data_IF_265928653499
#
_entry.id   IF_265928653499
#
_cell.length_a   1.000
_cell.length_b   1.000
_cell.length_c   1.000
_cell.angle_alpha   90.00
_cell.angle_beta   90.00
_cell.angle_gamma   90.00
#
_symmetry.space_group_name_H-M   'P 1'
#
loop_
_entity.id
_entity.type
_entity.pdbx_description
1 polymer ?
#
# COMPACT_ATOMS: atom_id res chain seq x y z
N UNK A 1 -4.84 13.45 8.84
CA UNK A 1 -4.99 11.59 9.22
C UNK A 1 -5.38 11.04 8.23
N UNK A 2 -4.48 9.71 8.07
CA UNK A 2 -5.08 9.00 6.99
C UNK A 2 -6.03 7.72 7.43
N UNK A 3 -7.53 7.32 7.12
CA UNK A 3 -8.26 6.42 7.84
C UNK A 3 -7.57 5.40 7.50
N UNK A 4 -7.36 4.67 8.97
CA UNK A 4 -6.33 3.12 9.65
C UNK A 4 -7.77 2.41 8.78
N UNK A 5 -9.40 2.22 8.66
CA UNK A 5 -10.10 1.23 8.32
C UNK A 5 -10.16 0.93 6.58
N UNK A 6 -8.85 0.99 5.82
CA UNK A 6 -8.76 1.00 4.71
C UNK A 6 -7.79 -0.16 4.61
N UNK A 7 -8.21 -0.89 3.45
CA UNK A 7 -7.17 -2.05 3.39
C UNK A 7 -5.57 -1.88 3.20
N UNK A 8 -5.45 -0.86 2.64
CA UNK A 8 -4.13 -0.77 2.44
C UNK A 8 -3.07 -0.66 4.29
N UNK A 9 -3.93 -0.05 4.61
CA UNK A 9 -3.48 0.27 6.36
C UNK A 9 -3.80 -1.11 6.79
N UNK A 10 -4.61 -1.69 6.77
CA UNK A 10 -4.64 -3.31 7.14
C UNK A 10 -3.62 -3.95 6.32
N UNK A 11 -3.01 -4.00 5.23
CA UNK A 11 -2.00 -4.59 4.70
C UNK A 11 -1.07 -4.50 5.58
N UNK A 12 -0.59 -3.21 5.40
CA UNK A 12 0.86 -2.77 5.78
C UNK A 12 1.09 -2.95 7.68
N UNK A 13 -0.17 -2.70 8.26
CA UNK A 13 -0.14 -3.64 9.27
C UNK A 13 -0.32 -5.67 9.86
N UNK A 14 -0.55 -6.29 8.82
CA UNK A 14 -0.39 -7.40 8.91
C UNK A 14 0.82 -7.95 8.00
N UNK A 15 1.60 -7.06 7.37
CA UNK A 15 3.39 -7.45 7.06
C UNK A 15 3.81 -7.26 8.19
N UNK A 16 3.78 -5.90 9.02
CA UNK A 16 4.60 -5.38 9.90
C UNK A 16 4.11 -6.97 11.42
N UNK A 17 3.36 -7.03 11.64
CA UNK A 17 3.13 -7.87 12.64
C UNK A 17 3.25 -9.46 12.23
N UNK A 18 3.14 -9.76 11.58
CA UNK A 18 3.36 -11.09 10.77
C UNK A 18 4.90 -11.56 10.38
N UNK A 19 5.42 -10.52 10.04
CA UNK A 19 7.01 -10.51 9.60
C UNK A 19 6.69 -11.01 8.04
N UNK A 20 5.91 -11.26 7.15
CA UNK A 20 5.61 -12.15 5.85
C UNK A 20 4.96 -10.83 4.93
N UNK A 21 5.62 -10.11 4.09
CA UNK A 21 4.73 -9.91 2.58
C UNK A 21 5.11 -10.50 1.78
N UNK A 22 3.98 -10.46 1.02
CA UNK A 22 4.03 -11.25 -0.51
C UNK A 22 4.70 -10.63 -1.74
N UNK A 23 5.53 -11.71 -2.41
CA UNK A 23 5.96 -11.23 -3.13
C UNK A 23 5.25 -11.16 -4.39
N UNK A 24 5.00 -9.64 -4.44
CA UNK A 24 4.07 -9.20 -5.20
C UNK A 24 4.53 -7.66 -5.67
N UNK A 25 4.38 -7.22 -6.89
CA UNK A 25 4.66 -5.82 -7.14
C UNK A 25 3.72 -4.99 -6.99
N UNK A 26 2.85 -4.95 -6.10
CA UNK A 26 1.70 -4.52 -6.04
C UNK A 26 1.58 -2.50 -6.07
N UNK A 27 1.16 -2.02 -7.09
CA UNK A 27 0.94 -1.00 -7.24
C UNK A 27 0.33 0.28 -5.64
N UNK A 28 1.27 1.10 -5.26
CA UNK A 28 1.22 2.31 -4.40
C UNK A 28 0.82 3.54 -5.04
N UNK A 29 -0.57 3.39 -5.87
CA UNK A 29 -0.80 4.77 -6.26
C UNK A 29 -1.54 6.07 -5.29
N UNK A 30 -0.68 6.18 -4.34
CA UNK A 30 -1.24 7.55 -3.42
C UNK A 30 -1.23 8.35 -3.63
N UNK A 31 -2.56 9.00 -3.14
CA UNK A 31 -2.51 10.51 -3.64
C UNK A 31 -3.39 11.10 -2.79
N UNK A 32 -2.18 12.50 -2.17
CA UNK A 32 -2.76 13.05 -0.61
C UNK A 32 -4.05 13.97 -0.86
N UNK A 33 -4.59 13.34 0.16
CA UNK A 33 -6.37 13.87 0.25
C UNK A 33 -6.00 15.61 0.24
N UNK A 34 -5.18 16.25 0.58
CA UNK A 34 -5.18 17.57 0.31
C UNK A 34 -4.93 18.09 -1.13
N UNK A 35 -3.72 17.59 -1.87
CA UNK A 35 -3.36 17.74 -3.55
C UNK A 35 -5.11 17.55 -4.08
N UNK A 36 -5.16 16.07 -3.28
CA UNK A 36 -6.73 15.95 -4.27
C UNK A 36 -7.63 16.91 -4.33
N UNK A 37 -8.15 17.48 -2.96
CA UNK A 37 -8.80 18.42 -2.50
C UNK A 37 -8.66 19.85 -3.75
N UNK A 38 -7.48 20.30 -3.61
CA UNK A 38 -6.90 21.36 -4.07
C UNK A 38 -7.22 21.19 -5.62
N UNK A 39 -7.45 20.00 -6.73
CA UNK A 39 -7.27 19.46 -7.31
C UNK A 39 -8.40 19.65 -8.10
N UNK A 40 -9.14 19.16 -7.21
CA UNK A 40 -10.81 19.10 -7.80
C UNK A 40 -11.02 20.47 -7.57
N UNK A 41 -10.82 21.49 -7.11
CA UNK A 41 -11.37 22.76 -6.81
C UNK A 41 -11.03 23.21 -7.52
N UNK A 42 -9.45 23.09 -8.31
CA UNK A 42 -8.77 24.03 -9.37
C UNK A 42 -9.46 23.87 -10.52
N UNK A 43 -9.95 22.59 -10.73
CA UNK A 43 -11.18 21.86 -12.50
C UNK A 43 -12.01 22.46 -11.66
N UNK A 44 -12.82 22.23 -11.00
CA UNK A 44 -14.14 23.07 -10.97
C UNK A 44 -14.19 24.46 -11.44
N UNK A 45 -13.24 24.80 -10.74
CA UNK A 45 -13.09 26.37 -10.71
C UNK A 45 -12.40 27.21 -12.39
N UNK A 46 -12.27 26.74 -12.78
CA UNK A 46 -10.87 27.19 -13.70
C UNK A 46 -11.06 26.57 -15.35
N UNK A 47 -11.88 25.09 -14.98
CA UNK A 47 -12.19 24.39 -16.37
C UNK A 47 -13.51 24.46 -16.73
N UNK A 48 -14.01 24.38 -17.93
CA UNK A 48 -15.66 24.14 -18.44
C UNK A 48 -16.15 23.12 -18.32
N UNK A 49 -17.25 22.70 -18.00
CA UNK A 49 -17.85 21.87 -18.00
C UNK A 49 -18.26 21.04 -19.21
N UNK A 50 -17.49 20.06 -20.04
CA UNK A 50 -17.83 19.76 -21.34
C UNK A 50 -17.21 18.55 -21.19
N UNK A 51 -17.43 17.84 -20.31
CA UNK A 51 -17.65 16.35 -20.08
C UNK A 51 -16.30 15.47 -20.08
N UNK A 52 -15.62 16.26 -20.02
CA UNK A 52 -14.10 15.60 -20.08
C UNK A 52 -14.14 15.05 -18.72
N UNK A 53 -13.14 13.40 -18.70
CA UNK A 53 -12.44 13.01 -17.64
C UNK A 53 -11.54 13.53 -17.27
N UNK A 54 -11.38 13.56 -15.90
CA UNK A 54 -10.03 13.73 -15.14
C UNK A 54 -9.42 12.88 -14.34
N UNK A 55 -8.30 11.83 -14.56
CA UNK A 55 -7.88 10.81 -13.36
C UNK A 55 -7.00 11.57 -12.47
N UNK A 56 -7.23 11.63 -10.86
CA UNK A 56 -6.22 12.13 -10.44
C UNK A 56 -5.82 10.80 -9.67
N UNK A 57 -4.53 10.38 -10.31
CA UNK A 57 -3.49 9.31 -9.92
C UNK A 57 -2.34 9.75 -9.17
N UNK A 58 -1.03 9.18 -8.71
CA UNK A 58 -0.21 9.69 -8.71
C UNK A 58 0.56 9.33 -9.98
N UNK A 59 1.68 10.34 -10.36
CA UNK A 59 2.69 10.48 -11.66
C UNK A 59 3.98 9.98 -11.10
N UNK A 60 4.15 9.63 -10.10
CA UNK A 60 5.22 8.58 -9.27
C UNK A 60 4.53 7.81 -8.21
N UNK A 61 3.74 7.05 -8.41
CA UNK A 61 3.50 5.45 -7.88
C UNK A 61 4.48 5.00 -6.77
N UNK A 62 4.29 4.20 -5.72
CA UNK A 62 5.38 3.45 -5.42
C UNK A 62 4.83 1.82 -5.71
N UNK A 63 5.84 1.15 -5.02
CA UNK A 63 5.38 -0.78 -5.03
C UNK A 63 5.42 -1.24 -3.59
N UNK A 64 4.62 -1.66 -3.48
CA UNK A 64 4.64 -2.84 -2.10
C UNK A 64 6.06 -3.18 -1.45
N UNK A 65 6.97 -3.18 -2.54
CA UNK A 65 8.27 -3.82 -1.74
C UNK A 65 9.09 -2.40 -1.40
N UNK A 66 8.93 -1.24 -1.16
CA UNK A 66 9.26 0.12 -0.85
C UNK A 66 8.74 0.02 0.29
N UNK A 67 7.48 -0.67 0.88
CA UNK A 67 6.53 -0.43 2.19
C UNK A 67 7.48 -1.64 2.68
N UNK A 68 8.21 -2.89 2.45
CA UNK A 68 8.91 -4.10 3.23
C UNK A 68 10.27 -3.10 3.05
N UNK A 69 10.53 -2.61 2.26
CA UNK A 69 12.08 -1.70 2.69
C UNK A 69 11.58 -0.56 3.88
N UNK A 70 10.61 0.46 4.02
CA UNK A 70 10.71 1.23 4.93
C UNK A 70 10.21 0.28 6.24
N UNK A 71 9.13 -0.57 6.17
CA UNK A 71 9.13 -1.33 7.79
C UNK A 71 10.70 -2.22 7.97
N UNK A 72 11.49 -2.61 7.52
CA UNK A 72 12.83 -3.10 7.69
C UNK A 72 13.54 -2.46 8.12
N UNK A 73 13.91 -1.00 7.98
CA UNK A 73 14.29 -0.03 8.03
C UNK A 73 13.99 0.86 9.27
N UNK A 74 12.91 0.67 9.66
CA UNK A 74 11.92 0.73 11.26
C UNK A 74 12.23 -0.12 11.88
N UNK A 75 13.22 -1.49 11.82
CA UNK A 75 12.94 -2.33 12.54
C UNK A 75 12.36 -3.73 13.31
N UNK A 76 11.80 -3.58 11.86
CA UNK A 76 10.64 -4.76 12.19
C UNK A 76 10.94 -5.73 11.32
N UNK A 77 11.12 -7.50 11.53
CA UNK A 77 11.76 -7.61 10.89
C UNK A 77 10.64 -9.30 9.65
N UNK A 78 10.67 -8.11 8.83
CA UNK A 78 10.07 -8.45 7.66
C UNK A 78 10.56 -8.93 6.31
N UNK A 79 9.92 -10.03 5.92
CA UNK A 79 10.45 -11.11 5.09
C UNK A 79 9.53 -10.97 3.53
N UNK A 80 9.94 -11.13 2.88
CA UNK A 80 9.09 -11.63 1.63
C UNK A 80 9.19 -12.77 1.16
N UNK A 81 8.26 -13.37 0.98
CA UNK A 81 7.39 -14.92 0.83
C UNK A 81 6.68 -14.94 -0.61
N UNK A 82 6.66 -16.11 -1.15
CA UNK A 82 5.74 -16.26 -2.37
C UNK A 82 4.07 -15.56 -2.09
N UNK A 83 3.93 -15.42 -3.43
CA UNK A 83 1.91 -15.26 -3.08
C UNK A 83 1.17 -16.06 -2.73
N UNK A 84 1.52 -16.99 -2.83
CA UNK A 84 0.76 -18.16 -2.81
C UNK A 84 0.52 -18.91 -1.39
N UNK A 85 2.04 -18.35 -0.57
CA UNK A 85 1.82 -19.08 0.88
C UNK A 85 1.84 -17.87 1.66
N UNK A 86 1.92 -16.49 1.41
CA UNK A 86 1.26 -15.87 2.04
C UNK A 86 -0.43 -16.17 2.00
N UNK A 87 -1.10 -15.81 0.75
CA UNK A 87 -2.90 -16.16 1.26
C UNK A 87 -2.83 -16.89 2.08
N UNK A 88 -2.28 -18.52 2.05
CA UNK A 88 -2.56 -19.49 2.50
C UNK A 88 -2.39 -19.00 4.14
N UNK A 89 -1.30 -18.03 4.45
CA UNK A 89 -1.13 -17.22 5.52
C UNK A 89 -2.28 -16.60 6.34
N UNK A 90 -2.72 -15.40 5.17
CA UNK A 90 -3.68 -14.63 5.38
C UNK A 90 -5.36 -15.34 5.84
N UNK A 91 -5.00 -16.68 5.27
CA UNK A 91 -6.58 -17.29 4.95
C UNK A 91 -6.70 -17.59 6.33
N UNK A 92 -5.50 -18.71 7.04
CA UNK A 92 -5.74 -19.35 8.16
C UNK A 92 -5.35 -18.00 9.69
N UNK A 93 -5.22 -17.20 9.21
CA UNK A 93 -4.97 -16.07 10.19
C UNK A 93 -6.58 -15.48 10.07
N UNK A 94 -7.40 -14.52 9.04
CA UNK A 94 -8.38 -14.54 9.37
C UNK A 94 -9.43 -15.37 9.80
N UNK A 95 -9.03 -16.70 9.43
CA UNK A 95 -10.50 -18.09 9.88
C UNK A 95 -9.86 -18.18 11.85
N UNK A 96 -8.96 -17.84 12.11
CA UNK A 96 -8.76 -18.02 13.51
C UNK A 96 -8.67 -16.26 14.16
N UNK A 97 -9.08 -15.11 13.78
CA UNK A 97 -9.27 -14.03 13.86
C UNK A 97 -9.99 -13.25 12.92
N UNK A 98 -11.47 -13.50 13.63
CA UNK A 98 -12.36 -12.81 12.45
C UNK A 98 -12.03 -11.53 12.95
N UNK A 99 -11.94 -10.97 13.80
CA UNK A 99 -12.07 -9.72 13.84
C UNK A 99 -11.25 -8.71 13.24
N UNK A 100 -9.69 -9.91 12.71
CA UNK A 100 -8.31 -9.38 11.89
C UNK A 100 -8.55 -8.17 11.00
N UNK A 101 -8.15 -7.22 11.06
CA UNK A 101 -8.40 -5.89 10.20
C UNK A 101 -8.07 -6.22 8.81
N UNK A 102 -7.71 -7.16 8.37
CA UNK A 102 -7.52 -7.88 6.52
C UNK A 102 -9.28 -9.02 6.47
N UNK A 103 -9.84 -9.67 7.55
CA UNK A 103 -10.39 -10.65 7.19
C UNK A 103 -11.82 -9.81 6.34
N UNK A 104 -11.90 -8.38 6.07
CA UNK A 104 -13.01 -7.95 5.29
C UNK A 104 -12.06 -8.20 3.78
N UNK A 105 -10.87 -8.20 3.63
CA UNK A 105 -10.36 -8.08 2.29
C UNK A 105 -9.50 -8.98 1.95
N UNK A 106 -9.61 -10.41 2.79
CA UNK A 106 -9.38 -11.65 2.37
C UNK A 106 -9.51 -12.03 0.61
N UNK A 107 -10.72 -11.88 0.60
CA UNK A 107 -11.25 -12.54 -1.03
C UNK A 107 -10.71 -11.86 -2.01
N UNK A 108 -10.16 -10.44 -1.70
CA UNK A 108 -9.45 -9.74 -2.94
C UNK A 108 -8.16 -10.04 -3.54
N UNK A 109 -7.68 -10.93 -2.63
CA UNK A 109 -6.16 -11.35 -2.51
C UNK A 109 -6.28 -13.20 -2.97
N UNK A 110 -7.49 -13.64 -2.46
CA UNK A 110 -7.44 -15.02 -2.36
C UNK A 110 -8.04 -15.81 -4.16
N UNK A 111 -9.36 -14.70 -3.73
CA UNK A 111 -10.24 -15.32 -5.04
C UNK A 111 -10.20 -14.81 -6.61
N UNK A 112 -10.43 -15.71 -7.70
CA UNK A 112 -10.10 -15.16 -8.83
C UNK A 112 -10.97 -14.10 -9.20
N UNK A 113 -10.21 -13.23 -10.05
CA UNK A 113 -11.34 -12.14 -10.34
C UNK A 113 -11.98 -12.62 -11.83
N UNK A 114 -13.18 -12.03 -11.94
CA UNK A 114 -14.13 -12.28 -12.71
C UNK A 114 -13.24 -12.97 -14.08
N UNK A 115 -13.55 -13.89 -14.57
CA UNK A 115 -12.93 -14.09 -16.39
C UNK A 115 -11.63 -14.07 -15.82
N UNK A 116 -10.88 -14.69 -14.85
CA UNK A 116 -9.64 -14.23 -14.70
C UNK A 116 -8.80 -15.78 -14.01
N UNK A 117 -7.89 -15.81 -14.04
CA UNK A 117 -7.22 -17.43 -13.22
C UNK A 117 -6.44 -16.67 -12.18
N UNK A 118 -6.49 -15.58 -11.83
CA UNK A 118 -5.54 -14.63 -10.90
C UNK A 118 -6.29 -13.67 -9.98
N UNK A 119 -5.76 -13.17 -8.58
CA UNK A 119 -7.13 -12.49 -7.79
C UNK A 119 -7.39 -11.04 -8.26
N UNK A 120 -8.39 -10.56 -7.70
CA UNK A 120 -8.44 -8.86 -7.61
C UNK A 120 -7.45 -8.20 -7.50
N UNK A 121 -6.44 -8.65 -6.31
CA UNK A 121 -4.99 -7.50 -6.10
C UNK A 121 -3.86 -8.13 -7.49
N UNK A 122 -3.75 -9.43 -8.07
CA UNK A 122 -3.00 -9.57 -8.81
C UNK A 122 -3.35 -9.05 -10.23
N UNK A 123 -4.71 -8.70 -10.68
CA UNK A 123 -4.86 -7.95 -11.92
C UNK A 123 -4.55 -6.26 -11.89
N UNK A 124 -3.98 -5.86 -10.59
CA UNK A 124 -3.70 -4.60 -10.34
C UNK A 124 -1.91 -4.29 -10.52
N UNK A 125 -1.50 -5.49 -10.56
CA UNK A 125 -0.32 -5.74 -11.41
C UNK A 125 0.49 -5.48 -12.70
N UNK A 126 2.06 -5.01 -12.89
CA UNK A 126 2.17 -4.37 -14.59
C UNK A 126 2.09 -5.74 -14.99
N UNK A 127 1.24 -5.47 -16.49
CA UNK A 127 1.27 -6.17 -17.37
C UNK A 127 -0.38 -7.02 -17.47
N UNK A 128 -1.24 -6.59 -16.33
CA UNK A 128 -2.42 -6.72 -16.30
C UNK A 128 -3.44 -5.67 -16.33
N UNK A 129 -3.03 -4.89 -15.38
CA UNK A 129 -3.70 -3.25 -15.08
C UNK A 129 -3.46 -2.85 -16.07
N UNK A 130 -4.30 -2.08 -16.73
CA UNK A 130 -4.30 -1.02 -18.17
C UNK A 130 -4.02 0.19 -17.19
N UNK A 131 -3.10 0.99 -17.97
CA UNK A 131 -2.37 2.40 -17.99
C UNK A 131 -3.41 3.37 -17.84
N UNK A 132 -3.50 4.23 -16.79
CA UNK A 132 -4.92 5.23 -17.07
C UNK A 132 -3.20 6.57 -17.57
N UNK A 133 -4.32 7.06 -18.65
CA UNK A 133 -3.91 8.19 -18.83
C UNK A 133 -4.21 9.43 -18.06
N UNK A 134 -3.26 10.20 -17.64
CA UNK A 134 -3.67 11.74 -16.67
C UNK A 134 -3.35 13.06 -17.44
N UNK A 135 -3.32 12.56 -19.30
CA UNK A 135 -3.48 13.96 -19.74
C UNK A 135 -3.75 15.10 -19.66
N UNK A 136 -5.74 14.77 -19.66
CA UNK A 136 -6.25 16.10 -19.29
C UNK A 136 -5.78 16.48 -18.09
N UNK A 137 -6.00 15.45 -16.53
CA UNK A 137 -5.73 16.56 -15.43
C UNK A 137 -4.17 17.45 -15.43
N UNK A 138 -3.13 16.70 -15.98
CA UNK A 138 -1.95 17.94 -16.43
C UNK A 138 -2.11 18.83 -17.13
N UNK A 139 -2.98 18.37 -18.32
CA UNK A 139 -3.29 19.98 -18.84
C UNK A 139 -4.17 20.82 -18.21
N UNK A 140 -4.79 20.63 -17.39
CA UNK A 140 -5.73 21.60 -16.41
C UNK A 140 -5.32 22.11 -15.33
N UNK A 141 -3.77 21.10 -15.16
CA UNK A 141 -3.32 21.93 -13.45
C UNK A 141 -2.31 22.19 -13.99
N UNK A 142 -1.43 22.43 -15.32
CA UNK A 142 -0.31 23.43 -15.80
C UNK A 142 -0.73 24.81 -15.31
N UNK A 143 0.23 25.09 -15.11
CA UNK A 143 0.38 26.54 -14.23
C UNK A 143 -0.07 27.06 -12.69
N UNK A 144 -0.73 26.07 -12.20
CA UNK A 144 -1.35 25.74 -10.71
C UNK A 144 -0.84 26.17 -9.69
N UNK A 145 0.74 25.55 -10.02
CA UNK A 145 1.72 25.16 -8.98
C UNK A 145 1.52 23.91 -7.92
N UNK A 146 0.14 23.93 -8.20
CA UNK A 146 -0.29 22.44 -7.26
C UNK A 146 0.77 21.06 -7.99
N UNK A 147 0.98 20.42 -6.84
CA UNK A 147 1.93 19.24 -7.47
C UNK A 147 1.86 17.84 -6.34
N UNK A 148 1.10 17.04 -7.15
CA UNK A 148 1.48 15.88 -6.47
C UNK A 148 3.00 15.23 -6.02
N UNK A 149 2.74 15.00 -4.88
CA UNK A 149 3.95 14.75 -4.06
C UNK A 149 4.26 13.23 -4.42
N UNK A 150 5.78 12.68 -4.68
CA UNK A 150 5.78 11.23 -5.36
C UNK A 150 4.91 10.11 -4.03
N UNK A 151 5.44 8.88 -4.14
CA UNK A 151 4.95 8.00 -3.01
C UNK A 151 6.45 7.78 -2.92
N UNK A 152 7.23 7.67 -2.13
CA UNK A 152 8.98 7.85 -2.04
C UNK A 152 9.29 7.34 -0.22
N UNK A 153 10.24 6.85 -0.33
CA UNK A 153 10.42 6.84 1.10
C UNK A 153 10.23 8.05 2.55
N UNK A 154 10.60 9.16 2.27
CA UNK A 154 9.77 10.04 2.62
C UNK A 154 8.46 10.19 2.95
N UNK A 155 7.28 10.02 1.54
CA UNK A 155 6.15 9.86 2.34
C UNK A 155 5.85 8.62 3.25
N UNK A 156 6.18 7.49 2.64
CA UNK A 156 6.09 6.02 3.27
C UNK A 156 6.09 6.37 5.26
N UNK A 157 7.35 6.99 5.38
CA UNK A 157 8.07 7.02 6.64
C UNK A 157 7.39 8.10 7.37
N UNK A 158 6.72 8.84 6.48
CA UNK A 158 5.48 9.54 7.00
C UNK A 158 4.76 9.19 7.95
N UNK A 159 4.05 8.23 6.96
CA UNK A 159 2.64 7.82 7.23
C UNK A 159 2.91 6.18 8.44
N UNK A 160 3.96 5.68 7.76
CA UNK A 160 4.53 4.29 9.02
C UNK A 160 4.49 4.97 10.38
N UNK A 161 5.19 6.19 10.45
CA UNK A 161 5.64 7.03 11.97
C UNK A 161 4.22 7.42 12.95
N UNK A 162 3.74 8.13 11.72
CA UNK A 162 2.42 8.53 12.13
C UNK A 162 1.48 7.16 13.49
N UNK A 163 1.19 5.98 12.10
CA UNK A 163 0.71 4.87 12.21
C UNK A 163 1.18 4.13 14.04
N UNK A 164 2.51 4.09 14.36
CA UNK A 164 3.45 3.89 14.89
C UNK A 164 2.94 5.13 16.34
N UNK A 165 2.76 5.51 15.93
CA UNK A 165 2.83 7.26 17.04
C UNK A 165 1.20 7.00 17.20
N UNK A 166 0.24 6.73 16.27
CA UNK A 166 -1.29 6.67 16.84
C UNK A 166 -1.69 5.04 17.45
N UNK A 167 -0.28 4.09 17.82
CA UNK A 167 -0.94 3.02 18.33
C UNK A 167 -1.24 1.92 17.17
N UNK A 168 -1.47 2.30 16.19
CA UNK A 168 -2.00 1.71 15.11
C UNK A 168 -1.25 0.38 14.94
N UNK A 169 0.23 0.58 14.84
CA UNK A 169 1.08 0.00 14.61
C UNK A 169 2.07 -0.34 15.84
N UNK A 170 2.20 -1.78 16.56
CA UNK A 170 2.93 -1.76 17.87
C UNK A 170 4.29 -1.61 17.19
N UNK A 171 5.03 -1.30 18.49
CA UNK A 171 6.76 -1.29 17.95
C UNK A 171 7.32 -2.42 17.95
N UNK A 172 8.47 -2.32 16.80
CA UNK A 172 9.69 -3.94 16.32
C UNK A 172 9.46 -4.84 17.70
N UNK A 173 9.24 -5.59 18.08
CA UNK A 173 9.71 -6.85 18.74
C UNK A 173 11.07 -7.40 19.09
N UNK A 174 11.71 -6.85 20.12
CA UNK A 174 13.26 -6.90 20.38
C UNK A 174 13.43 -8.52 20.61
N UNK A 175 12.72 -9.17 20.31
CA UNK A 175 12.58 -10.73 20.30
C UNK A 175 12.77 -11.98 19.63
N UNK A 176 13.58 -11.17 17.96
CA UNK A 176 14.36 -11.36 17.01
C UNK A 176 15.77 -11.70 17.07
N UNK A 177 16.55 -11.15 17.30
CA UNK A 177 18.02 -11.01 17.46
C UNK A 177 18.72 -11.74 18.10
N UNK A 178 18.16 -12.89 18.41
CA UNK A 178 19.22 -13.80 19.41
C UNK A 178 18.89 -15.08 18.48
N UNK A 179 18.64 -14.62 17.00
CA UNK A 179 18.60 -16.18 16.79
C UNK A 179 20.29 -16.21 15.69
N UNK A 180 21.16 -15.47 15.58
CA UNK A 180 22.31 -15.59 14.87
C UNK A 180 23.73 -14.82 15.62
N UNK A 181 23.88 -16.04 16.82
CA UNK A 181 24.61 -16.37 17.38
C UNK A 181 25.79 -18.34 17.09
N UNK A 182 26.31 -18.26 16.51
CA UNK A 182 27.27 -19.46 16.49
C UNK A 182 28.62 -19.64 17.20
N UNK A 183 28.47 -19.56 18.57
CA UNK A 183 29.67 -19.19 19.36
C UNK A 183 29.73 -20.07 20.57
N UNK A 184 29.93 -21.25 20.53
CA UNK A 184 30.44 -21.98 21.79
C UNK A 184 30.32 -23.14 21.39
N UNK A 185 31.20 -24.10 21.10
CA UNK A 185 31.68 -25.52 21.48
C UNK A 185 32.64 -25.38 22.02
N UNK A 186 32.99 -25.96 23.00
CA UNK A 186 34.29 -26.09 24.22
C UNK A 186 34.95 -27.14 23.43
#
# INVERSE_FOLDING_TARGET
MWNTDTMMCALFRTIAETGLAPDMALPLDFVPVDYTADAITHLITHQEPDGRVYHLTNPRPARLPLIVERLTAMGYPVRTVPYNAWTEMLANLTARLPDHPMAPYVAMFIEPARDSEVSVKQMYTDGVFPAFSRHNTDAALAGSGLVCPPVDAGLLDTYLREFRRSGFLAPPSASNRAASDPGDIA
#
